data_IF_779018191840
#
_entry.id   IF_779018191840
#
_cell.length_a   1.000
_cell.length_b   1.000
_cell.length_c   1.000
_cell.angle_alpha   90.00
_cell.angle_beta   90.00
_cell.angle_gamma   90.00
#
_symmetry.space_group_name_H-M   'P 1'
#
loop_
_entity.id
_entity.type
_entity.pdbx_description
1 polymer ?
#
# COMPACT_ATOMS: atom_id res chain seq x y z
N UNK A 1 -25.45 -8.25 14.56
CA UNK A 1 -25.80 -8.45 12.86
C UNK A 1 -25.36 -9.04 12.03
N UNK A 2 -26.42 -9.97 11.28
CA UNK A 2 -25.79 -10.90 9.98
C UNK A 2 -25.47 -9.65 9.08
N UNK A 3 -24.17 -9.95 8.98
CA UNK A 3 -23.34 -9.24 7.62
C UNK A 3 -24.36 -9.81 6.58
N UNK A 4 -24.40 -9.31 5.77
CA UNK A 4 -25.21 -9.52 4.35
C UNK A 4 -23.90 -9.81 3.26
N UNK A 5 -23.84 -11.60 2.98
CA UNK A 5 -22.98 -11.82 1.95
C UNK A 5 -22.85 -10.89 0.69
N UNK A 6 -24.55 -10.61 0.00
CA UNK A 6 -24.32 -9.69 -0.69
C UNK A 6 -23.57 -8.58 -0.79
N UNK A 7 -23.41 -7.75 0.05
CA UNK A 7 -22.70 -6.31 0.66
C UNK A 7 -21.43 -6.90 0.53
N UNK A 8 -21.32 -7.96 1.26
CA UNK A 8 -19.77 -7.92 0.98
C UNK A 8 -18.94 -8.46 -0.21
N UNK A 9 -19.67 -8.97 -0.95
CA UNK A 9 -19.24 -9.37 -2.36
C UNK A 9 -19.43 -8.07 -3.35
N UNK A 10 -20.24 -6.79 -2.94
CA UNK A 10 -20.05 -5.84 -3.64
C UNK A 10 -19.05 -5.20 -3.14
N UNK A 11 -18.73 -4.98 -2.04
CA UNK A 11 -17.30 -4.76 -1.12
C UNK A 11 -16.00 -4.79 -1.95
N UNK A 12 -16.15 -6.15 -1.92
CA UNK A 12 -15.19 -6.88 -2.70
C UNK A 12 -15.11 -6.75 -4.45
N UNK A 13 -15.43 -6.56 -5.05
CA UNK A 13 -15.67 -5.63 -6.14
C UNK A 13 -15.44 -4.45 -5.92
N UNK A 14 -15.76 -3.79 -5.40
CA UNK A 14 -15.26 -2.28 -5.75
C UNK A 14 -13.96 -1.89 -4.93
N UNK A 15 -13.15 -3.07 -3.90
CA UNK A 15 -12.44 -2.89 -3.18
C UNK A 15 -11.31 -3.48 -4.48
N UNK A 16 -11.54 -4.82 -5.39
CA UNK A 16 -10.72 -5.24 -6.17
C UNK A 16 -10.31 -4.47 -7.42
N UNK A 17 -11.25 -4.12 -8.01
CA UNK A 17 -11.51 -3.21 -9.19
C UNK A 17 -10.01 -1.81 -9.45
N UNK A 18 -10.37 -0.69 -7.80
CA UNK A 18 -8.84 0.18 -8.08
C UNK A 18 -7.29 -0.62 -7.73
N UNK A 19 -7.58 -1.47 -6.68
CA UNK A 19 -6.69 -2.89 -6.24
C UNK A 19 -6.25 -3.23 -7.77
N UNK A 20 -6.74 -3.65 -8.80
CA UNK A 20 -5.97 -4.43 -9.39
C UNK A 20 -5.56 -3.27 -10.54
N UNK A 21 -5.89 -2.18 -10.51
CA UNK A 21 -5.68 -0.68 -11.49
C UNK A 21 -4.36 -0.48 -10.85
N UNK A 22 -3.99 -0.39 -9.50
CA UNK A 22 -3.16 0.31 -8.61
C UNK A 22 -1.91 -0.86 -8.77
N UNK A 23 -2.31 -2.24 -9.24
CA UNK A 23 -0.86 -3.00 -9.08
C UNK A 23 -0.57 -3.39 -10.48
N UNK A 24 -1.24 -2.93 -11.62
CA UNK A 24 -1.23 -3.10 -12.54
C UNK A 24 -0.22 -1.41 -13.07
N UNK A 25 -0.55 -0.53 -12.61
CA UNK A 25 -0.03 0.88 -12.70
C UNK A 25 1.65 0.70 -12.00
N UNK A 26 1.60 0.24 -11.25
CA UNK A 26 2.81 -0.03 -10.70
C UNK A 26 3.92 -1.17 -11.36
N UNK A 27 3.22 -2.36 -11.98
CA UNK A 27 4.55 -2.75 -12.53
C UNK A 27 5.02 -2.56 -13.91
N UNK A 28 3.80 -1.97 -14.39
CA UNK A 28 4.05 -0.96 -15.72
C UNK A 28 5.31 0.26 -15.22
N UNK A 29 5.79 0.67 -13.66
CA UNK A 29 5.75 1.45 -13.40
C UNK A 29 7.26 1.02 -13.31
N UNK A 30 7.74 0.23 -12.40
CA UNK A 30 8.65 -0.55 -12.45
C UNK A 30 9.38 -0.72 -13.76
N UNK A 31 8.97 -1.46 -14.69
CA UNK A 31 9.90 -1.55 -15.71
C UNK A 31 10.66 -0.60 -16.64
N UNK A 32 10.18 0.61 -16.49
CA UNK A 32 10.83 1.95 -16.76
C UNK A 32 11.66 2.73 -15.74
N UNK A 33 11.20 2.48 -14.76
CA UNK A 33 11.99 3.26 -13.74
C UNK A 33 12.94 2.07 -12.33
N UNK A 34 13.70 2.98 -11.87
CA UNK A 34 14.27 2.02 -10.79
C UNK A 34 13.64 1.42 -9.88
N UNK A 35 13.29 0.20 -9.38
CA UNK A 35 12.47 -0.16 -7.86
C UNK A 35 12.93 0.81 -6.87
N UNK A 36 13.41 1.44 -6.28
CA UNK A 36 13.99 2.27 -5.18
C UNK A 36 12.92 3.55 -5.45
N UNK A 37 13.07 3.93 -7.11
CA UNK A 37 11.98 5.01 -7.32
C UNK A 37 10.76 4.95 -7.38
N UNK A 38 10.43 3.62 -7.70
CA UNK A 38 9.15 2.91 -7.65
C UNK A 38 8.19 2.94 -6.67
N UNK A 39 8.93 2.58 -5.50
CA UNK A 39 8.54 1.99 -4.26
C UNK A 39 8.71 3.44 -3.84
N UNK A 40 9.43 4.50 -3.67
CA UNK A 40 8.96 5.87 -2.91
C UNK A 40 7.96 6.73 -3.61
N UNK A 41 7.98 6.54 -5.00
CA UNK A 41 6.74 7.43 -5.51
C UNK A 41 5.61 6.67 -5.17
N UNK A 42 4.89 5.05 -5.07
CA UNK A 42 4.07 4.53 -4.66
C UNK A 42 3.64 4.69 -3.45
N UNK A 43 4.85 4.98 -2.49
CA UNK A 43 4.30 5.68 -0.81
C UNK A 43 4.00 6.50 -1.11
N UNK A 44 4.00 7.53 -1.52
CA UNK A 44 3.16 9.03 -1.80
C UNK A 44 1.41 8.48 -1.50
N UNK A 45 0.84 7.69 -1.69
CA UNK A 45 -0.60 7.13 -0.42
C UNK A 45 -0.32 7.82 -0.07
N UNK A 46 0.47 7.61 0.94
CA UNK A 46 0.44 8.25 2.57
C UNK A 46 -0.28 9.92 2.68
N UNK A 47 0.43 10.77 1.24
CA UNK A 47 -0.35 12.25 1.31
C UNK A 47 -1.50 12.20 0.46
N UNK A 48 -2.02 11.20 -0.19
CA UNK A 48 -2.89 11.34 -1.13
C UNK A 48 -4.08 10.62 -0.11
N UNK A 49 -4.14 9.71 0.65
CA UNK A 49 -4.94 9.54 1.59
C UNK A 49 -5.73 10.47 2.57
N UNK A 50 -4.54 10.78 3.28
CA UNK A 50 -5.35 12.08 4.13
C UNK A 50 -6.19 13.42 2.83
N UNK A 51 -5.18 13.57 2.03
CA UNK A 51 -6.02 14.16 0.89
C UNK A 51 -7.53 13.88 0.75
N UNK A 52 -7.74 12.84 -0.13
CA UNK A 52 -8.70 11.95 -0.32
C UNK A 52 -9.91 12.08 0.71
N UNK A 53 -9.64 11.84 2.07
CA UNK A 53 -10.44 11.76 3.34
C UNK A 53 -10.84 13.06 3.81
N UNK A 54 -10.37 14.05 3.16
CA UNK A 54 -10.57 15.59 3.62
C UNK A 54 -11.72 16.07 2.67
N UNK A 55 -11.33 15.77 1.49
CA UNK A 55 -12.29 15.75 0.45
C UNK A 55 -13.70 14.71 0.70
N UNK A 56 -13.58 14.03 0.43
CA UNK A 56 -15.22 13.46 0.65
C UNK A 56 -15.62 13.59 2.25
N UNK A 57 -14.96 13.42 3.28
CA UNK A 57 -15.34 14.23 4.72
C UNK A 57 -16.16 15.57 4.44
N UNK A 58 -14.89 16.24 4.14
CA UNK A 58 -15.11 18.10 4.19
C UNK A 58 -14.66 17.96 5.05
N UNK A 59 -13.54 17.57 6.05
CA UNK A 59 -13.01 17.85 7.43
C UNK A 59 -11.23 17.90 6.97
N UNK A 60 -10.50 18.90 7.25
CA UNK A 60 -9.80 18.67 7.05
C UNK A 60 -8.76 17.42 8.01
N UNK A 61 -7.69 16.93 7.62
CA UNK A 61 -6.94 15.67 8.37
C UNK A 61 -6.23 17.11 9.60
N UNK A 62 -6.13 15.97 10.85
CA UNK A 62 -5.54 16.74 12.12
C UNK A 62 -3.69 17.45 11.82
N UNK A 63 -3.23 18.36 12.39
CA UNK A 63 -2.13 18.46 11.84
C UNK A 63 -1.24 17.42 12.38
N UNK A 64 -1.57 16.30 12.94
CA UNK A 64 -0.81 15.24 13.85
C UNK A 64 -0.34 14.51 12.48
N UNK A 65 -1.57 14.01 11.31
CA UNK A 65 -1.52 13.13 10.74
C UNK A 65 -0.81 14.12 9.57
N UNK A 66 -1.17 15.36 9.37
CA UNK A 66 -0.24 15.54 8.13
C UNK A 66 1.31 15.52 8.19
N UNK A 67 1.77 16.07 9.83
CA UNK A 67 3.08 15.47 10.45
C UNK A 67 3.69 14.38 10.07
N UNK A 68 2.61 13.26 10.63
CA UNK A 68 3.04 11.57 10.44
C UNK A 68 3.31 11.45 9.51
N UNK A 69 2.47 11.70 8.44
CA UNK A 69 2.39 11.44 6.48
C UNK A 69 3.77 12.26 6.20
N UNK A 70 4.03 13.42 6.42
CA UNK A 70 5.24 14.23 6.25
C UNK A 70 6.39 13.42 6.61
N UNK A 71 6.47 12.87 8.10
CA UNK A 71 7.57 11.91 8.35
C UNK A 71 7.94 10.83 7.94
N UNK A 72 6.65 9.88 7.77
CA UNK A 72 6.51 8.76 6.63
C UNK A 72 7.57 9.06 5.65
N UNK A 73 7.24 9.86 4.62
CA UNK A 73 7.75 10.18 3.02
C UNK A 73 9.00 10.67 3.11
N UNK A 74 9.48 11.53 4.32
CA UNK A 74 10.76 11.47 4.46
C UNK A 74 11.55 10.44 4.62
N UNK A 75 11.25 9.75 6.02
CA UNK A 75 11.13 8.25 5.81
C UNK A 75 11.95 7.52 5.04
N UNK A 76 10.96 7.25 4.32
CA UNK A 76 10.77 6.20 3.11
C UNK A 76 11.89 6.82 1.70
N UNK A 77 11.61 8.12 1.81
CA UNK A 77 12.88 8.67 0.82
C UNK A 77 14.16 8.27 0.93
N UNK A 78 14.40 8.39 2.33
CA UNK A 78 15.73 7.97 2.62
C UNK A 78 16.29 6.43 2.71
N UNK A 79 15.04 5.63 3.21
CA UNK A 79 15.13 4.16 2.75
C UNK A 79 15.22 3.94 1.29
N UNK A 80 14.78 4.62 0.56
CA UNK A 80 14.98 3.94 -1.10
C UNK A 80 15.66 4.89 -1.91
N UNK A 81 16.12 6.08 -1.21
CA UNK A 81 17.35 6.99 -2.29
C UNK A 81 18.40 6.95 -1.83
N UNK A 82 18.95 6.17 -0.91
CA UNK A 82 20.30 6.09 0.00
C UNK A 82 20.82 4.65 -0.33
N UNK A 83 19.50 3.29 -0.92
CA UNK A 83 20.17 2.27 -0.96
C UNK A 83 20.76 1.70 -2.09
N UNK A 84 21.34 0.39 -2.39
CA UNK A 84 21.48 -0.45 -3.08
C UNK A 84 21.01 -0.08 -4.60
N UNK A 85 19.34 0.05 -4.42
CA UNK A 85 18.65 0.23 -5.69
C UNK A 85 18.08 1.64 -5.93
N UNK A 86 19.05 2.48 -5.36
CA UNK A 86 18.67 3.98 -5.89
C UNK A 86 18.79 4.40 -7.04
N UNK A 87 19.35 3.53 -7.94
CA UNK A 87 19.72 3.40 -9.18
C UNK A 87 20.58 4.76 -9.14
N UNK A 88 20.19 5.60 -10.88
CA UNK A 88 21.02 6.61 -11.39
C UNK A 88 20.60 8.29 -10.14
N UNK A 89 19.64 7.86 -9.18
CA UNK A 89 18.91 9.41 -9.11
C UNK A 89 17.82 10.09 -9.94
N UNK A 90 17.29 10.82 -9.10
CA UNK A 90 16.19 11.53 -9.87
C UNK A 90 16.27 11.85 -11.40
N UNK A 91 16.42 11.48 -12.08
CA UNK A 91 16.95 12.77 -13.42
C UNK A 91 15.69 13.40 -14.02
N UNK A 92 14.42 13.54 -13.27
CA UNK A 92 13.29 14.20 -13.97
C UNK A 92 11.89 12.96 -13.42
N UNK A 93 10.74 13.98 -14.32
CA UNK A 93 9.51 12.52 -14.31
C UNK A 93 9.44 12.42 -15.47
N UNK A 94 9.68 10.74 -15.56
CA UNK A 94 10.03 10.04 -17.12
C UNK A 94 8.31 9.18 -17.04
N UNK A 95 7.93 8.39 -17.69
CA UNK A 95 6.96 7.53 -18.08
C UNK A 95 6.99 6.14 -16.58
N UNK A 96 7.91 5.94 -15.87
CA UNK A 96 7.85 4.86 -15.21
C UNK A 96 7.24 5.75 -13.49
N UNK A 97 8.12 6.58 -13.81
CA UNK A 97 7.43 7.84 -12.27
C UNK A 97 6.16 8.23 -12.14
N UNK A 98 5.57 8.65 -13.50
CA UNK A 98 3.91 8.71 -13.87
C UNK A 98 2.98 7.85 -13.46
N UNK A 99 3.64 6.70 -13.89
CA UNK A 99 2.80 5.14 -13.35
C UNK A 99 2.75 5.46 -12.37
N UNK A 100 4.26 5.11 -11.30
CA UNK A 100 4.28 4.99 -10.01
C UNK A 100 3.46 6.20 -9.17
N UNK A 101 3.16 7.06 -9.63
CA UNK A 101 2.55 8.50 -8.76
C UNK A 101 0.93 7.69 -9.01
N UNK A 102 0.42 7.24 -10.78
CA UNK A 102 -1.13 7.05 -10.65
C UNK A 102 -0.82 6.04 -9.39
N UNK A 103 0.09 4.99 -9.72
CA UNK A 103 -0.08 3.62 -8.65
C UNK A 103 -0.39 4.37 -7.31
N UNK A 104 0.11 4.82 -6.49
CA UNK A 104 -0.09 5.86 -5.65
C UNK A 104 -1.34 6.41 -5.54
N UNK A 105 -2.09 7.09 -6.11
CA UNK A 105 -3.00 7.90 -6.07
C UNK A 105 -4.71 6.47 -5.77
N UNK A 106 -4.26 5.48 -7.17
CA UNK A 106 -5.12 4.21 -6.75
C UNK A 106 -5.16 3.44 -5.52
N UNK A 107 -4.16 3.29 -5.27
CA UNK A 107 -3.76 2.70 -4.00
C UNK A 107 -4.51 3.46 -2.84
N UNK A 108 -4.43 5.06 -2.85
CA UNK A 108 -5.02 5.31 -1.93
C UNK A 108 -7.00 5.70 -2.18
N UNK A 109 -7.10 5.77 -3.52
CA UNK A 109 -8.83 5.47 -4.00
C UNK A 109 -8.80 3.71 -2.84
N UNK A 110 -7.95 2.73 -3.24
CA UNK A 110 -8.37 1.44 -2.70
C UNK A 110 -8.52 1.28 -1.31
N UNK A 111 -7.80 2.30 -0.57
CA UNK A 111 -7.46 1.97 0.97
C UNK A 111 -8.83 3.36 1.13
N UNK A 112 -9.23 4.43 0.66
CA UNK A 112 -10.80 4.82 0.87
C UNK A 112 -11.60 3.82 1.06
N UNK A 113 -11.76 2.96 -0.66
CA UNK A 113 -13.02 2.30 -0.39
C UNK A 113 -13.08 0.79 0.38
N UNK A 114 -11.90 0.25 0.65
CA UNK A 114 -11.31 -0.25 2.00
C UNK A 114 -11.99 0.17 3.57
N UNK A 115 -11.67 1.55 3.39
CA UNK A 115 -11.93 2.23 4.43
C UNK A 115 -13.41 2.58 5.17
N UNK A 116 -13.99 2.56 3.63
CA UNK A 116 -15.71 2.54 3.60
C UNK A 116 -16.55 1.38 4.15
N UNK A 117 -15.91 0.19 3.32
CA UNK A 117 -16.99 -1.11 3.45
C UNK A 117 -16.40 -1.85 4.65
N UNK A 118 -15.42 -1.86 4.75
CA UNK A 118 -14.91 -2.87 5.73
C UNK A 118 -15.59 -2.93 6.63
N UNK A 119 -15.78 -1.82 7.83
CA UNK A 119 -16.84 -1.73 9.07
C UNK A 119 -17.89 -2.76 9.15
N UNK A 120 -18.41 -2.35 7.50
CA UNK A 120 -19.80 -2.94 7.75
C UNK A 120 -20.03 -4.47 6.65
N UNK A 121 -18.90 -5.07 6.11
CA UNK A 121 -18.99 -6.16 5.38
C UNK A 121 -17.99 -7.93 6.22
N UNK A 122 -18.09 -8.90 5.59
CA UNK A 122 -17.75 -10.10 5.89
C UNK A 122 -16.33 -9.66 5.15
N UNK A 123 -15.32 -9.88 6.25
CA UNK A 123 -13.76 -9.26 5.59
C UNK A 123 -13.33 -10.62 5.07
N UNK A 124 -13.41 -11.79 5.49
CA UNK A 124 -13.21 -12.92 4.49
C UNK A 124 -13.71 -12.92 2.94
N UNK A 125 -15.14 -12.79 2.90
CA UNK A 125 -16.07 -12.40 1.49
C UNK A 125 -15.48 -11.82 0.80
N UNK A 126 -15.16 -10.57 1.58
CA UNK A 126 -14.96 -9.31 0.66
C UNK A 126 -13.33 -9.53 0.49
N UNK A 127 -12.52 -9.37 1.22
CA UNK A 127 -10.88 -10.31 0.87
C UNK A 127 -10.57 -11.15 -0.41
N UNK A 128 -11.80 -12.46 -0.10
CA UNK A 128 -11.82 -13.17 -1.47
C UNK A 128 -12.17 -12.78 -2.94
N UNK A 129 -13.11 -12.17 -2.42
CA UNK A 129 -13.53 -11.27 -3.82
C UNK A 129 -13.34 -10.26 -4.33
N UNK A 130 -12.47 -9.61 -3.64
CA UNK A 130 -11.10 -8.41 -4.04
C UNK A 130 -10.16 -9.40 -4.33
N UNK A 131 -9.64 -10.37 -4.54
CA UNK A 131 -8.38 -10.73 -4.57
C UNK A 131 -8.66 -11.49 -5.80
N UNK A 132 -9.93 -12.32 -6.09
CA UNK A 132 -10.37 -13.08 -7.36
C UNK A 132 -10.61 -11.45 -8.08
N UNK A 133 -11.19 -10.85 -8.19
CA UNK A 133 -11.50 -9.60 -8.88
C UNK A 133 -9.81 -9.03 -9.29
N UNK A 134 -9.26 -8.94 -9.08
CA UNK A 134 -7.51 -8.97 -9.12
C UNK A 134 -7.19 -10.13 -10.38
N UNK A 135 -7.55 -11.45 -9.98
CA UNK A 135 -7.27 -11.77 -11.09
C UNK A 135 -8.16 -12.27 -12.46
N UNK A 136 -9.79 -11.95 -12.42
CA UNK A 136 -10.80 -11.84 -13.40
C UNK A 136 -9.77 -11.35 -14.07
N UNK A 137 -9.65 -9.81 -13.46
CA UNK A 137 -9.61 -8.88 -14.77
C UNK A 137 -7.91 -8.68 -15.17
N UNK A 138 -7.23 -9.48 -14.45
CA UNK A 138 -5.52 -9.54 -14.63
C UNK A 138 -5.44 -11.12 -16.19
N UNK A 139 -6.51 -11.40 -16.00
CA UNK A 139 -6.52 -12.79 -16.54
C UNK A 139 -6.49 -12.99 -18.00
N UNK A 140 -6.99 -11.65 -18.68
CA UNK A 140 -6.68 -11.33 -20.19
C UNK A 140 -5.80 -10.91 -20.49
N UNK A 141 -4.67 -10.51 -19.92
CA UNK A 141 -3.18 -9.84 -19.68
C UNK A 141 -1.98 -11.00 -20.10
N UNK A 142 -2.81 -12.33 -19.40
CA UNK A 142 -2.01 -13.41 -19.63
C UNK A 142 -1.95 -13.88 -21.01
N UNK A 143 -2.87 -13.59 -21.90
CA UNK A 143 -3.09 -14.40 -23.31
C UNK A 143 -2.56 -13.21 -24.27
N UNK A 144 -2.03 -12.22 -23.93
CA UNK A 144 -0.87 -11.33 -24.76
C UNK A 144 -0.09 -12.05 -25.13
N UNK A 145 0.17 -12.33 -26.73
CA UNK A 145 1.13 -13.45 -27.49
C UNK A 145 2.44 -13.35 -26.12
N UNK A 146 2.89 -11.77 -26.67
CA UNK A 146 4.79 -11.99 -25.13
C UNK A 146 4.41 -12.72 -24.17
N UNK A 147 3.32 -12.95 -23.36
CA UNK A 147 3.17 -13.77 -21.94
C UNK A 147 3.05 -15.01 -22.29
N UNK A 148 2.32 -15.23 -23.34
CA UNK A 148 1.92 -16.77 -23.68
C UNK A 148 2.80 -17.45 -24.15
N UNK A 149 4.47 -16.98 -24.88
CA UNK A 149 5.50 -17.36 -25.22
C UNK A 149 5.97 -17.48 -24.13
N UNK A 150 6.28 -16.88 -23.20
CA UNK A 150 6.94 -16.74 -22.01
C UNK A 150 6.57 -18.47 -21.07
N UNK A 151 5.16 -17.99 -21.15
CA UNK A 151 4.25 -18.96 -20.45
C UNK A 151 4.25 -20.68 -20.69
N UNK A 152 4.60 -20.89 -22.19
CA UNK A 152 4.57 -21.75 -23.03
C UNK A 152 5.91 -22.60 -22.68
N UNK A 153 7.19 -21.76 -22.74
CA UNK A 153 8.65 -22.06 -22.80
C UNK A 153 8.75 -22.66 -21.18
N UNK A 154 7.69 -22.79 -20.58
CA UNK A 154 7.86 -23.63 -19.11
C UNK A 154 8.61 -22.25 -17.81
N UNK A 155 8.09 -20.94 -18.10
CA UNK A 155 8.54 -20.51 -17.11
C UNK A 155 7.64 -20.35 -16.19
N UNK A 156 6.84 -21.07 -16.21
CA UNK A 156 5.68 -21.07 -14.93
C UNK A 156 6.00 -22.05 -14.14
N UNK A 157 6.80 -23.37 -14.47
CA UNK A 157 7.01 -24.54 -14.34
C UNK A 157 8.78 -24.01 -13.20
N UNK A 158 9.19 -23.18 -14.19
CA UNK A 158 10.62 -22.80 -13.14
C UNK A 158 10.32 -21.49 -11.83
N UNK A 159 8.95 -20.76 -12.28
CA UNK A 159 8.68 -19.70 -11.15
C UNK A 159 7.32 -20.24 -10.53
N UNK A 160 7.26 -21.61 -10.08
CA UNK A 160 6.13 -22.17 -9.26
C UNK A 160 6.47 -21.46 -7.49
N UNK A 161 7.72 -21.70 -7.14
CA UNK A 161 7.59 -20.78 -5.68
C UNK A 161 7.43 -19.84 -5.53
N UNK A 162 8.21 -18.84 -6.37
CA UNK A 162 7.78 -17.71 -6.36
C UNK A 162 6.45 -17.37 -6.55
N UNK A 163 5.19 -17.79 -7.20
CA UNK A 163 3.80 -17.92 -7.69
C UNK A 163 3.28 -18.41 -6.46
N UNK A 164 3.35 -19.22 -5.45
CA UNK A 164 2.98 -19.63 -4.78
C UNK A 164 2.86 -18.66 -3.44
N UNK A 165 4.34 -18.33 -3.34
CA UNK A 165 4.41 -17.13 -2.06
C UNK A 165 3.73 -15.84 -2.45
N UNK A 166 4.05 -15.24 -3.56
CA UNK A 166 3.11 -14.07 -3.65
C UNK A 166 1.69 -14.48 -3.73
N UNK A 167 1.03 -15.38 -4.38
CA UNK A 167 -0.22 -15.76 -4.31
C UNK A 167 -1.17 -15.81 -2.49
N UNK A 168 -0.08 -16.41 -2.39
CA UNK A 168 -0.44 -17.23 -0.58
C UNK A 168 -0.51 -15.76 0.12
N UNK A 169 0.68 -15.60 0.27
CA UNK A 169 1.31 -14.70 1.55
C UNK A 169 1.04 -12.89 1.12
N UNK A 170 2.02 -12.69 -0.10
CA UNK A 170 1.63 -11.06 -0.58
C UNK A 170 0.62 -10.81 -0.53
N UNK A 171 -0.34 -11.29 -1.38
CA UNK A 171 -1.64 -11.43 -1.90
C UNK A 171 -2.51 -11.84 -0.71
N UNK A 172 -2.59 -13.38 -0.85
CA UNK A 172 -3.97 -13.70 0.07
C UNK A 172 -4.06 -13.37 1.32
N UNK A 173 -3.23 -13.86 2.44
CA UNK A 173 -2.83 -13.17 3.75
C UNK A 173 -2.62 -11.95 4.14
N UNK A 174 -1.80 -11.09 3.39
CA UNK A 174 -1.11 -9.51 3.79
C UNK A 174 -2.46 -8.80 3.33
N UNK A 175 -2.88 -8.99 2.50
CA UNK A 175 -4.38 -7.96 1.75
C UNK A 175 -5.45 -8.33 2.61
N UNK A 176 -5.77 -9.60 3.27
CA UNK A 176 -6.43 -9.97 3.90
C UNK A 176 -6.10 -9.52 5.90
N UNK A 177 -5.50 -9.13 5.76
CA UNK A 177 -4.69 -8.81 7.33
C UNK A 177 -4.66 -7.31 7.05
N UNK A 178 -4.37 -7.05 5.75
CA UNK A 178 -4.76 -5.05 5.45
C UNK A 178 -6.19 -5.25 5.71
N UNK A 179 -7.04 -5.33 5.49
CA UNK A 179 -8.47 -5.20 5.68
C UNK A 179 -9.13 -5.60 6.63
N UNK A 180 -8.86 -6.29 7.77
CA UNK A 180 -9.11 -6.59 9.03
C UNK A 180 -8.09 -5.33 9.71
N UNK A 181 -6.99 -5.15 9.76
CA UNK A 181 -6.66 -3.63 9.97
C UNK A 181 -7.65 -2.25 9.84
N UNK A 182 -7.81 -2.60 8.34
CA UNK A 182 -7.96 -0.87 8.07
C UNK A 182 -9.77 -1.14 8.38
N UNK A 183 -10.64 -2.11 8.82
CA UNK A 183 -11.84 -1.86 9.17
C UNK A 183 -11.98 -1.31 10.56
N UNK A 184 -10.70 -1.47 11.84
CA UNK A 184 -11.02 -0.91 12.56
C UNK A 184 -9.94 0.54 13.01
N UNK A 185 -9.25 0.99 11.81
CA UNK A 185 -8.52 2.07 11.45
C UNK A 185 -8.81 3.25 10.40
N UNK A 186 -8.55 4.40 10.99
CA UNK A 186 -9.39 5.33 9.57
C UNK A 186 -8.33 5.31 8.78
N UNK A 187 -8.40 5.22 7.64
CA UNK A 187 -7.90 5.48 6.44
C UNK A 187 -6.26 6.25 6.01
N UNK A 188 -6.27 7.78 6.62
CA UNK A 188 -4.98 8.23 6.80
C UNK A 188 -3.68 7.89 7.90
N UNK A 189 -4.84 6.92 9.12
CA UNK A 189 -4.07 6.45 10.06
C UNK A 189 -3.68 5.18 9.28
N UNK A 190 -3.97 4.62 8.63
CA UNK A 190 -3.53 2.92 7.90
C UNK A 190 -2.53 3.46 7.19
N UNK A 191 -2.55 3.99 6.23
CA UNK A 191 -1.81 4.56 5.30
C UNK A 191 -0.24 5.00 6.59
N UNK A 192 -0.02 5.62 7.38
CA UNK A 192 0.91 5.52 7.67
C UNK A 192 1.57 4.60 8.38
N UNK A 193 0.40 3.62 9.11
CA UNK A 193 1.39 2.45 9.06
C UNK A 193 1.60 1.26 8.52
N UNK A 194 1.07 1.66 7.17
CA UNK A 194 1.38 0.55 5.76
C UNK A 194 2.64 0.92 5.38
N UNK A 195 3.30 2.38 5.37
CA UNK A 195 4.45 2.28 5.12
C UNK A 195 5.79 1.99 5.85
N UNK A 196 5.49 1.71 6.70
CA UNK A 196 6.16 0.49 7.50
C UNK A 196 6.41 -0.83 6.66
N UNK A 197 5.55 -0.81 5.67
CA UNK A 197 6.10 -1.57 4.41
C UNK A 197 7.81 -1.77 3.91
N UNK A 198 8.04 -0.19 3.94
CA UNK A 198 9.61 0.13 3.31
C UNK A 198 10.77 0.08 4.17
N UNK A 199 10.35 -0.18 6.00
CA UNK A 199 11.54 -0.80 6.84
C UNK A 199 11.50 -1.91 7.03
N UNK A 200 10.15 -3.04 6.76
CA UNK A 200 10.21 -4.22 7.04
C UNK A 200 11.28 -4.62 5.48
N UNK A 201 10.87 -3.97 4.54
CA UNK A 201 11.48 -4.56 2.80
C UNK A 201 13.05 -4.40 2.92
N UNK A 202 13.44 -3.58 3.79
CA UNK A 202 15.05 -2.78 3.57
C UNK A 202 15.66 -4.12 4.83
N UNK A 203 14.92 -4.10 6.47
CA UNK A 203 15.34 -5.65 6.78
C UNK A 203 15.09 -6.68 6.37
N UNK A 204 14.11 -7.18 5.68
CA UNK A 204 13.86 -8.50 4.86
C UNK A 204 15.73 -8.13 3.44
N UNK A 205 15.80 -7.38 2.83
CA UNK A 205 16.76 -6.84 1.67
C UNK A 205 18.20 -7.33 2.71
N UNK A 206 18.40 -7.17 3.79
CA UNK A 206 19.38 -6.99 4.96
C UNK A 206 19.58 -8.81 5.45
N UNK A 207 18.69 -9.31 5.82
CA UNK A 207 18.51 -10.62 6.40
C UNK A 207 18.81 -11.43 5.26
N UNK A 208 17.85 -11.44 4.12
CA UNK A 208 17.68 -12.72 3.26
C UNK A 208 18.67 -12.57 1.98
N UNK A 209 18.85 -11.57 1.66
CA UNK A 209 20.07 -11.00 0.15
C UNK A 209 20.90 -10.36 0.88
N UNK A 210 21.40 -10.55 2.19
CA UNK A 210 22.57 -10.19 2.68
C UNK A 210 23.11 -8.66 2.63
N UNK A 211 21.80 -8.03 2.24
CA UNK A 211 22.64 -6.09 0.97
C UNK A 211 23.19 -5.27 2.88
N UNK A 212 23.92 -4.72 2.57
CA UNK A 212 24.37 -3.83 3.54
C UNK A 212 23.24 -2.56 4.02
N UNK A 213 23.16 -2.58 4.85
CA UNK A 213 22.18 -1.34 5.38
C UNK A 213 22.95 0.22 5.42
N UNK A 214 22.93 1.43 4.30
CA UNK A 214 23.42 2.22 4.02
C UNK A 214 22.93 3.03 5.65
N UNK A 215 24.02 3.89 6.22
CA UNK A 215 23.27 4.94 7.10
C UNK A 215 22.01 5.49 6.89
N UNK A 216 21.65 5.95 5.82
CA UNK A 216 20.53 6.40 4.99
C UNK A 216 19.20 6.00 5.21
N UNK A 217 19.46 4.50 4.86
CA UNK A 217 18.48 3.58 5.33
C UNK A 217 18.32 3.36 6.94
N UNK A 218 19.12 3.16 7.61
CA UNK A 218 18.81 3.09 8.77
C UNK A 218 18.24 4.04 9.36
N UNK A 219 18.65 5.69 9.05
CA UNK A 219 17.83 6.68 9.50
C UNK A 219 16.02 6.56 9.32
N UNK A 220 16.25 6.21 7.79
CA UNK A 220 14.96 6.19 7.61
C UNK A 220 13.94 5.36 8.05
N UNK A 221 14.62 4.06 7.94
CA UNK A 221 13.67 3.37 9.17
C UNK A 221 13.37 3.97 10.20
N UNK A 222 13.97 4.54 10.72
CA UNK A 222 13.76 5.59 12.10
C UNK A 222 13.39 6.19 12.19
N UNK A 223 12.84 7.39 11.07
CA UNK A 223 12.47 8.10 10.97
C UNK A 223 10.75 7.50 10.88
N UNK A 224 10.84 6.35 9.88
CA UNK A 224 9.14 5.87 9.50
C UNK A 224 8.80 5.24 11.04
N UNK A 225 9.67 4.42 11.62
CA UNK A 225 8.86 4.03 12.59
C UNK A 225 8.55 5.05 13.84
N UNK A 226 9.46 6.67 14.12
CA UNK A 226 9.34 7.25 14.34
C UNK A 226 7.13 7.60 14.20
N UNK A 227 7.28 8.25 12.78
CA UNK A 227 6.07 8.68 12.57
C UNK A 227 5.08 7.66 12.99
N UNK A 228 5.35 6.27 12.81
CA UNK A 228 4.22 5.18 12.98
C UNK A 228 3.53 5.82 14.60
N UNK A 229 4.76 5.56 15.31
CA UNK A 229 4.60 5.73 17.06
C UNK A 229 3.88 7.33 17.06
N UNK A 230 4.36 8.14 16.69
CA UNK A 230 4.26 9.38 16.55
C UNK A 230 2.63 9.82 16.68
N UNK A 231 2.07 9.18 15.51
CA UNK A 231 0.34 9.34 14.94
C UNK A 231 -0.31 8.31 16.49
N UNK A 232 0.16 7.50 17.16
CA UNK A 232 -0.25 6.58 17.95
C UNK A 232 -0.69 7.00 19.34
N UNK A 233 0.24 7.83 19.29
CA UNK A 233 0.28 8.48 20.87
C UNK A 233 -1.23 9.63 21.18
N UNK A 234 -1.70 8.77 22.06
CA UNK A 234 -3.01 9.73 22.30
C UNK A 234 -2.72 11.22 22.13
N UNK A 235 -3.81 12.13 21.84
CA UNK A 235 -3.69 13.80 21.80
C UNK A 235 -4.20 13.80 22.70
N UNK A 236 -3.52 14.65 23.68
CA UNK A 236 -3.79 15.79 24.53
C UNK A 236 -5.46 16.15 24.50
N UNK A 237 -5.81 16.44 23.39
CA UNK A 237 -6.87 17.91 22.99
C UNK A 237 -8.28 17.22 23.17
N UNK A 238 -8.22 15.98 23.90
CA UNK A 238 -9.91 15.05 23.62
C UNK A 238 -10.42 14.72 25.36
N UNK A 239 -9.27 15.34 26.15
CA UNK A 239 -9.74 14.69 27.86
C UNK A 239 -10.36 15.85 28.23
N UNK A 240 -11.34 17.23 28.08
CA UNK A 240 -11.79 17.74 28.51
C UNK A 240 -12.99 18.48 28.44
N UNK A 241 -13.86 17.93 27.34
CA UNK A 241 -14.77 18.07 27.13
C UNK A 241 -16.39 16.97 27.48
N UNK A 242 -16.08 16.07 28.56
CA UNK A 242 -16.80 14.85 29.23
C UNK A 242 -17.43 15.19 30.54
N UNK A 243 -16.79 16.09 31.26
CA UNK A 243 -16.81 16.48 32.97
C UNK A 243 -17.67 17.72 33.07
N UNK A 244 -18.40 18.29 31.86
CA UNK A 244 -18.86 19.45 32.18
C UNK A 244 -20.66 19.58 32.10
N UNK A 245 -21.59 18.60 32.00
CA UNK A 245 -22.99 18.87 31.69
C UNK A 245 -23.05 17.30 32.89
N UNK A 246 -23.28 17.73 34.16
CA UNK A 246 -24.50 17.40 34.99
C UNK A 246 -25.55 17.70 35.41
#
# INVERSE_FOLDING_TARGET
KTVSVGRSIVAGLCCGVPLFAAMTTQQIGIETTSPGICAFLTTNYVLFVPVLAAVVTRRFPSCKICLGALMALVGTYLICMTGASAGSGFAGVGKGELWSILCAFLFAVQMMVVGHFAPTADLLVMSAVQLLTCSVLGSPFLLLASEAGKIAAGGLCAAWFPLVYCGVFSSGIAYTLQNFGQARTPPSMAAILLSLESVFGALSGYVVLGDRLSWGQFTGCAVVFAAVVFIQLPSRTHGQKIMTKG
#
